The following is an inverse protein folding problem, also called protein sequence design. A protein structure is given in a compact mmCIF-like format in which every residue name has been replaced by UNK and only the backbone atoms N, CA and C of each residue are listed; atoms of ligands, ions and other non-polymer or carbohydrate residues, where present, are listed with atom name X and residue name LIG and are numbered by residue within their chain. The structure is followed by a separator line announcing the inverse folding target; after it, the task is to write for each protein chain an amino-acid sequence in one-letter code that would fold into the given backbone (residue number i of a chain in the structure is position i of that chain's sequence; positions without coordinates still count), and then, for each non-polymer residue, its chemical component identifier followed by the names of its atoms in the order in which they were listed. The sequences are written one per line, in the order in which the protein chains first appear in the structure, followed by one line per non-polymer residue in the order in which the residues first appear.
data_IF_730199511078
#
_entry.id   IF_730199511078
#
_cell.length_a   1.000
_cell.length_b   1.000
_cell.length_c   1.000
_cell.angle_alpha   90.00
_cell.angle_beta   90.00
_cell.angle_gamma   90.00
#
_symmetry.space_group_name_H-M   'P 1'
#
loop_
_entity.id
_entity.type
_entity.pdbx_description
1 polymer ?
#
# COMPACT_ATOMS: atom_id res chain seq x y z
N UNK A 1 1.45 4.34 11.76
CA UNK A 1 0.42 4.69 10.73
C UNK A 1 -1.00 5.15 11.70
N UNK A 2 -1.50 6.46 11.00
CA UNK A 2 -2.62 6.95 11.99
C UNK A 2 -4.02 7.80 10.53
N UNK A 3 -5.00 6.58 11.34
CA UNK A 3 -5.81 7.47 10.01
C UNK A 3 -5.91 8.71 9.70
N UNK A 4 -7.21 8.90 8.80
CA UNK A 4 -7.79 10.14 8.19
C UNK A 4 -8.35 10.41 9.61
N UNK A 5 -8.57 12.38 9.19
CA UNK A 5 -9.83 12.26 10.10
C UNK A 5 -11.09 12.16 9.56
N UNK A 6 -12.12 11.76 9.80
CA UNK A 6 -13.45 11.57 9.26
C UNK A 6 -14.05 12.37 8.60
N UNK A 7 -14.69 12.53 7.93
CA UNK A 7 -15.28 13.99 7.37
C UNK A 7 -16.19 14.45 7.16
N UNK A 8 -16.40 15.86 7.60
CA UNK A 8 -17.68 16.17 7.84
C UNK A 8 -18.62 16.38 6.75
N UNK A 9 -18.32 16.07 5.32
CA UNK A 9 -19.70 16.38 4.34
C UNK A 9 -19.92 15.03 3.62
N UNK A 10 -20.50 15.47 2.48
CA UNK A 10 -20.92 14.26 1.69
C UNK A 10 -20.20 13.38 1.62
N UNK A 11 -18.51 12.78 1.86
CA UNK A 11 -18.03 11.62 2.05
C UNK A 11 -17.54 11.09 2.87
N UNK A 12 -18.41 11.29 4.25
CA UNK A 12 -18.69 10.96 5.31
C UNK A 12 -19.09 9.16 5.82
N UNK A 13 -20.22 9.31 4.20
CA UNK A 13 -20.66 7.91 4.74
C UNK A 13 -19.72 6.57 3.51
N UNK A 14 -19.09 7.15 2.61
CA UNK A 14 -18.02 6.87 1.98
C UNK A 14 -16.37 6.23 2.67
N UNK A 15 -16.41 7.43 3.63
CA UNK A 15 -15.65 7.00 4.44
C UNK A 15 -15.88 5.94 5.44
N UNK A 16 -16.96 5.81 6.48
CA UNK A 16 -17.54 4.75 7.69
C UNK A 16 -17.66 3.86 6.54
N UNK A 17 -17.94 3.57 5.32
CA UNK A 17 -17.96 2.08 4.80
C UNK A 17 -16.39 1.70 4.05
N UNK A 18 -15.25 2.53 4.01
CA UNK A 18 -14.33 2.31 3.56
C UNK A 18 -13.98 1.57 5.24
N UNK A 19 -13.98 2.42 5.91
CA UNK A 19 -13.48 2.02 7.54
C UNK A 19 -14.11 0.41 8.35
N UNK A 20 -15.03 -0.16 7.43
CA UNK A 20 -16.05 -1.12 8.00
C UNK A 20 -15.68 -1.95 6.96
N UNK A 21 -15.36 -2.23 5.59
CA UNK A 21 -14.54 -3.27 5.19
C UNK A 21 -13.18 -3.45 5.41
N UNK A 22 -13.22 -4.52 6.22
CA UNK A 22 -11.07 -5.17 6.31
C UNK A 22 -10.87 -6.07 6.38
N UNK A 23 -11.27 -7.00 5.19
CA UNK A 23 -11.11 -7.61 4.49
C UNK A 23 -11.09 -7.40 3.17
N UNK A 24 -10.01 -8.62 2.28
CA UNK A 24 -9.58 -8.48 1.13
C UNK A 24 -9.71 -9.58 0.69
N UNK A 25 -10.10 -10.03 -0.46
CA UNK A 25 -10.16 -11.23 -1.05
C UNK A 25 -8.65 -11.56 -1.44
N UNK A 26 -7.94 -12.77 -1.08
CA UNK A 26 -6.65 -13.09 -1.70
C UNK A 26 -6.99 -14.27 -2.64
N UNK A 27 -5.45 -14.05 -3.36
CA UNK A 27 -5.58 -15.61 -4.50
C UNK A 27 -5.09 -16.45 -3.69
N UNK A 28 -5.54 -17.86 -4.06
CA UNK A 28 -4.93 -18.77 -3.46
C UNK A 28 -4.10 -19.71 -3.88
N UNK A 29 -3.43 -19.26 -5.03
CA UNK A 29 -2.13 -19.39 -5.85
C UNK A 29 -1.01 -18.54 -4.99
N UNK A 30 0.16 -19.54 -5.37
CA UNK A 30 1.70 -19.07 -5.11
C UNK A 30 1.87 -17.81 -6.13
N UNK A 31 1.69 -16.86 -7.24
CA UNK A 31 1.61 -16.08 -8.12
C UNK A 31 2.73 -14.63 -7.47
N UNK A 32 1.34 -13.97 -6.53
CA UNK A 32 1.97 -12.88 -5.62
C UNK A 32 3.40 -13.41 -5.01
N UNK A 33 3.06 -14.58 -4.28
CA UNK A 33 4.53 -14.49 -3.19
C UNK A 33 5.45 -15.09 -4.41
N UNK A 34 5.90 -15.70 -5.32
CA UNK A 34 6.76 -16.13 -5.81
C UNK A 34 7.24 -14.78 -6.40
N UNK A 35 6.45 -13.92 -7.01
CA UNK A 35 7.13 -12.63 -7.55
C UNK A 35 7.43 -11.56 -6.50
N UNK A 36 7.19 -11.70 -5.17
CA UNK A 36 7.41 -10.78 -4.15
C UNK A 36 8.91 -11.52 -3.98
N UNK A 37 9.21 -12.36 -4.31
CA UNK A 37 10.56 -13.09 -4.03
C UNK A 37 11.50 -12.49 -5.22
N UNK A 38 10.76 -12.79 -6.51
CA UNK A 38 11.79 -11.72 -7.60
C UNK A 38 11.98 -10.09 -7.55
N UNK A 39 10.81 -9.97 -6.84
CA UNK A 39 10.93 -8.26 -6.85
C UNK A 39 11.94 -8.26 -5.41
N UNK A 40 12.40 -8.83 -4.57
CA UNK A 40 13.50 -8.88 -3.40
C UNK A 40 14.75 -9.20 -4.11
N UNK A 41 15.15 -9.73 -4.99
CA UNK A 41 15.73 -10.28 -5.39
C UNK A 41 16.43 -9.21 -6.38
N UNK A 42 15.93 -8.81 -7.38
CA UNK A 42 16.12 -7.61 -7.90
C UNK A 42 16.42 -6.37 -7.18
N UNK A 43 15.95 -6.05 -6.18
CA UNK A 43 16.46 -4.77 -5.19
C UNK A 43 18.01 -5.08 -4.84
N UNK A 44 18.18 -6.08 -4.51
CA UNK A 44 19.30 -6.31 -4.27
C UNK A 44 20.42 -5.76 -5.58
N UNK A 45 20.31 -5.85 -6.38
CA UNK A 45 21.37 -5.15 -7.74
C UNK A 45 21.09 -3.38 -7.13
N UNK A 46 20.17 -2.86 -6.61
CA UNK A 46 20.42 -1.40 -6.31
C UNK A 46 19.94 -0.77 -7.67
N UNK A 47 19.65 -1.34 -8.54
CA UNK A 47 19.00 -0.60 -9.80
C UNK A 47 17.69 -0.20 -10.19
N UNK A 48 17.16 0.55 -9.60
CA UNK A 48 15.14 0.55 -9.95
C UNK A 48 15.13 -0.04 -11.35
N UNK A 49 15.73 -0.16 -12.68
CA UNK A 49 15.23 -0.30 -14.11
C UNK A 49 15.00 -2.41 -13.72
N UNK A 50 16.29 -2.81 -12.80
CA UNK A 50 15.75 -4.66 -12.56
C UNK A 50 14.45 -4.82 -11.32
N UNK A 51 14.23 -3.77 -10.98
CA UNK A 51 13.09 -3.90 -10.18
C UNK A 51 11.65 -3.87 -10.76
N UNK A 52 11.61 -2.72 -11.85
CA UNK A 52 10.25 -2.29 -12.59
C UNK A 52 9.43 -3.86 -13.11
N UNK A 53 10.15 -4.72 -14.20
CA UNK A 53 9.64 -5.49 -14.89
C UNK A 53 8.77 -6.88 -13.47
N UNK A 54 9.45 -7.04 -12.36
CA UNK A 54 8.89 -8.06 -11.20
C UNK A 54 7.74 -6.94 -10.69
N UNK A 55 7.63 -5.80 -10.50
CA UNK A 55 6.62 -4.73 -10.06
C UNK A 55 5.39 -4.83 -10.86
N UNK A 56 5.71 -4.81 -12.48
CA UNK A 56 4.42 -4.71 -13.28
C UNK A 56 3.82 -6.06 -13.88
N UNK A 57 4.72 -7.16 -13.39
CA UNK A 57 4.33 -8.48 -13.24
C UNK A 57 3.19 -8.66 -11.97
N UNK A 58 3.98 -8.23 -11.11
CA UNK A 58 2.71 -8.37 -9.69
C UNK A 58 1.72 -7.43 -10.03
N UNK A 59 1.81 -6.51 -10.08
CA UNK A 59 0.66 -5.66 -10.45
C UNK A 59 -0.69 -6.27 -11.59
N UNK A 60 -0.17 -6.53 -12.70
CA UNK A 60 -0.39 -7.84 -13.64
C UNK A 60 -1.53 -7.99 -12.93
N UNK A 61 -0.90 -9.22 -12.24
CA UNK A 61 -0.98 -10.67 -11.69
C UNK A 61 -2.46 -10.51 -10.53
N UNK A 62 -2.19 -8.89 -10.11
CA UNK A 62 -2.97 -8.54 -8.57
C UNK A 62 -4.54 -8.00 -9.55
N UNK A 63 -3.77 -6.96 -10.36
CA UNK A 63 -5.14 -6.83 -11.12
C UNK A 63 -6.30 -7.48 -12.32
N UNK A 64 -5.71 -8.43 -12.73
CA UNK A 64 -6.43 -9.84 -13.24
C UNK A 64 -7.12 -10.35 -12.31
N UNK A 65 -6.63 -11.29 -11.23
CA UNK A 65 -7.31 -11.23 -9.81
C UNK A 65 -8.60 -10.53 -9.38
N UNK A 66 -8.16 -9.06 -9.30
CA UNK A 66 -9.64 -8.42 -8.63
C UNK A 66 -10.38 -7.57 -9.79
N UNK A 67 -10.18 -8.41 -11.02
CA UNK A 67 -10.82 -7.88 -12.44
C UNK A 67 -11.14 -6.52 -12.50
N UNK A 68 -10.32 -6.01 -12.29
CA UNK A 68 -9.74 -4.60 -12.16
C UNK A 68 -9.01 -3.91 -13.79
N UNK A 69 -9.23 -3.02 -14.20
CA UNK A 69 -7.89 -2.37 -15.04
C UNK A 69 -6.53 -2.61 -14.86
N UNK A 70 -5.33 -2.73 -15.47
CA UNK A 70 -4.13 -2.50 -15.33
C UNK A 70 -3.75 -1.11 -14.70
N UNK A 71 -2.79 -1.41 -14.02
CA UNK A 71 -1.92 0.41 -13.53
C UNK A 71 -0.75 -0.25 -14.06
N UNK A 72 -0.29 1.10 -14.38
CA UNK A 72 1.11 1.54 -14.25
C UNK A 72 2.08 1.34 -13.35
N UNK A 73 3.19 1.44 -13.61
CA UNK A 73 4.10 1.38 -12.60
C UNK A 73 5.74 2.34 -13.24
N UNK A 74 6.41 3.01 -11.86
CA UNK A 74 7.58 3.24 -12.38
C UNK A 74 8.53 3.36 -10.86
N UNK A 75 9.38 2.97 -11.26
CA UNK A 75 10.49 2.99 -10.15
C UNK A 75 11.08 3.96 -9.95
N UNK A 76 11.45 4.49 -9.27
CA UNK A 76 12.55 6.01 -9.13
C UNK A 76 13.57 5.88 -8.17
N UNK A 77 14.78 6.50 -8.03
CA UNK A 77 15.43 6.62 -6.95
C UNK A 77 15.23 7.03 -6.30
N UNK A 78 15.26 8.00 -5.62
CA UNK A 78 15.14 8.75 -4.60
C UNK A 78 14.11 9.87 -4.38
N UNK A 79 12.94 9.84 -3.83
CA UNK A 79 12.30 11.36 -3.81
C UNK A 79 12.60 12.73 -3.49
N UNK A 80 12.47 13.42 -4.40
CA UNK A 80 13.06 15.14 -4.14
C UNK A 80 12.81 15.21 -2.72
N UNK A 81 13.53 15.81 -2.03
CA UNK A 81 13.62 16.11 -0.60
C UNK A 81 12.77 17.76 -0.01
N UNK A 82 12.33 18.40 -1.49
CA UNK A 82 10.73 18.67 -1.43
C UNK A 82 10.01 18.88 -2.39
N UNK A 83 8.90 18.50 -1.78
CA UNK A 83 7.73 18.31 -2.55
C UNK A 83 6.73 18.96 -1.74
N UNK A 84 5.91 19.41 -2.15
CA UNK A 84 5.01 20.65 -1.24
C UNK A 84 3.62 19.45 -1.63
N UNK A 85 3.40 18.56 -1.27
CA UNK A 85 1.78 17.69 -1.04
C UNK A 85 1.46 17.56 0.30
N UNK A 86 0.12 17.76 0.57
CA UNK A 86 -0.97 17.94 2.11
C UNK A 86 -1.32 16.28 1.83
N UNK A 87 -0.96 15.40 1.56
CA UNK A 87 -0.97 13.94 1.61
C UNK A 87 0.24 13.45 2.21
N UNK A 88 -0.46 12.60 3.48
CA UNK A 88 -0.18 12.40 4.89
C UNK A 88 0.81 11.09 4.34
N UNK A 89 1.89 10.82 4.99
CA UNK A 89 3.11 9.72 5.58
C UNK A 89 3.02 8.58 4.62
N UNK A 90 3.31 8.85 3.77
CA UNK A 90 3.37 7.92 2.59
C UNK A 90 4.84 8.39 2.14
N UNK A 91 6.55 8.14 2.27
CA UNK A 91 7.16 8.36 1.87
C UNK A 91 7.79 8.17 0.72
N UNK A 92 7.55 6.69 0.47
CA UNK A 92 8.18 5.73 -0.58
C UNK A 92 7.46 5.56 -2.10
N UNK A 93 5.89 6.13 -1.69
CA UNK A 93 4.87 5.55 -3.22
C UNK A 93 3.72 6.72 -3.12
N UNK A 94 3.19 7.26 -4.14
CA UNK A 94 2.14 7.38 -4.70
C UNK A 94 1.58 7.01 -5.63
N UNK A 95 0.08 7.31 -5.66
CA UNK A 95 -0.73 6.92 -7.19
C UNK A 95 -1.94 7.79 -7.56
N UNK A 96 -1.50 7.99 -8.58
CA UNK A 96 -2.32 8.44 -9.68
C UNK A 96 -3.87 8.07 -9.87
N UNK A 97 -5.10 8.58 -9.56
CA UNK A 97 -6.33 8.05 -10.34
C UNK A 97 -6.64 7.99 -11.32
N UNK A 98 -6.19 9.28 -11.77
CA UNK A 98 -6.79 10.06 -13.37
C UNK A 98 -5.79 8.87 -14.48
N UNK A 99 -4.36 8.75 -14.28
CA UNK A 99 -3.38 7.72 -15.02
C UNK A 99 -3.39 6.39 -14.67
N UNK A 100 -4.22 6.17 -13.44
CA UNK A 100 -3.72 4.88 -13.20
C UNK A 100 -2.09 4.47 -12.81
N UNK A 101 -1.50 5.54 -12.48
CA UNK A 101 0.35 5.67 -12.69
C UNK A 101 0.54 5.43 -11.22
N UNK A 102 1.20 3.93 -10.58
CA UNK A 102 2.05 4.49 -9.42
C UNK A 102 3.16 4.61 -9.45
N UNK A 103 3.97 5.18 -8.47
CA UNK A 103 5.43 5.74 -8.53
C UNK A 103 5.89 5.16 -6.91
N UNK A 104 7.20 4.27 -7.50
CA UNK A 104 7.64 3.91 -5.95
C UNK A 104 9.18 4.69 -5.74
N UNK A 105 9.64 4.65 -4.93
CA UNK A 105 10.66 5.43 -4.51
C UNK A 105 11.54 4.38 -4.13
N UNK A 106 12.88 3.53 -4.37
CA UNK A 106 14.00 2.76 -4.06
C UNK A 106 14.49 3.24 -2.54
N UNK A 107 14.73 4.72 -2.94
CA UNK A 107 16.31 4.75 -1.69
C UNK A 107 15.39 5.81 -1.04
N UNK A 108 16.23 5.93 0.42
CA UNK A 108 15.45 7.16 1.43
C UNK A 108 15.68 8.11 1.13
N UNK A 109 15.07 9.15 1.35
CA UNK A 109 15.02 10.77 0.87
C UNK A 109 16.36 11.49 1.63
N UNK A 110 16.93 11.03 2.35
CA UNK A 110 17.86 11.48 3.39
C UNK A 110 19.41 10.81 3.00
N UNK A 111 19.55 9.15 3.27
CA UNK A 111 20.50 8.79 3.00
C UNK A 111 20.68 8.07 1.48
N UNK A 112 19.53 8.28 1.18
CA UNK A 112 20.19 7.58 -0.59
C UNK A 112 19.95 6.02 -0.89
N UNK A 113 20.48 5.34 0.48
CA UNK A 113 20.42 3.97 0.40
C UNK A 113 19.08 3.33 0.00
N UNK A 114 19.33 2.45 -0.54
CA UNK A 114 18.05 1.33 -0.93
C UNK A 114 17.17 0.76 0.48
N UNK A 115 15.54 1.00 0.53
CA UNK A 115 15.16 0.64 1.05
C UNK A 115 14.88 -0.89 1.56
N UNK A 116 14.75 -1.17 2.83
CA UNK A 116 14.48 -2.52 3.18
C UNK A 116 13.23 -3.18 2.16
N UNK A 117 13.24 -4.02 1.45
CA UNK A 117 11.83 -5.07 0.91
C UNK A 117 10.77 -5.41 1.49
N UNK A 118 10.79 -5.39 2.85
CA UNK A 118 9.64 -5.22 3.20
C UNK A 118 8.69 -3.88 3.39
N UNK A 119 9.79 -2.48 3.50
CA UNK A 119 9.33 -1.40 2.97
C UNK A 119 9.02 -0.78 1.81
N UNK A 120 9.68 -1.45 0.59
CA UNK A 120 8.79 -1.65 -0.48
C UNK A 120 7.73 -2.20 -1.42
N UNK A 121 7.81 -3.33 -0.56
CA UNK A 121 6.52 -4.25 -0.80
C UNK A 121 5.49 -4.01 0.12
N UNK A 122 5.30 -3.47 1.32
CA UNK A 122 4.19 -2.61 2.11
C UNK A 122 3.76 -1.48 1.27
N UNK A 123 5.41 -0.55 0.60
CA UNK A 123 4.53 0.59 -0.13
C UNK A 123 3.60 -0.15 -1.53
N UNK A 124 4.48 -1.02 -2.37
CA UNK A 124 3.46 -1.40 -3.35
C UNK A 124 2.32 -2.10 -3.54
N UNK A 125 1.76 -2.38 -2.01
CA UNK A 125 0.77 -2.89 -1.70
C UNK A 125 -0.32 -1.86 -1.40
N UNK A 126 0.21 -0.70 -0.86
CA UNK A 126 -0.32 0.39 -0.19
C UNK A 126 -0.92 1.01 -1.14
N UNK A 127 0.00 1.51 -2.39
CA UNK A 127 -0.39 1.98 -3.65
C UNK A 127 -1.32 1.50 -4.71
N UNK A 128 -1.44 0.32 -4.50
CA UNK A 128 -2.39 -1.12 -5.14
C UNK A 128 -3.78 -1.05 -4.86
N UNK A 129 -3.67 -1.33 -3.01
CA UNK A 129 -4.90 -0.71 -2.41
C UNK A 129 -5.92 0.75 -2.94
N UNK A 130 -4.96 1.31 -2.95
CA UNK A 130 -5.64 2.44 -3.39
C UNK A 130 -6.13 2.50 -5.09
N UNK A 131 -5.41 1.97 -5.95
CA UNK A 131 -5.95 1.42 -6.46
C UNK A 131 -7.09 0.37 -6.65
N UNK A 132 -7.59 -0.09 -5.72
CA UNK A 132 -8.29 -0.81 -5.55
C UNK A 132 -9.80 0.06 -5.28
N UNK A 133 -9.01 0.89 -4.37
CA UNK A 133 -10.11 1.85 -3.81
C UNK A 133 -10.98 2.43 -4.85
N UNK A 134 -10.19 3.15 -6.21
CA UNK A 134 -11.11 3.53 -6.90
C UNK A 134 -11.67 3.01 -7.97
N UNK A 135 -10.72 1.96 -8.26
CA UNK A 135 -11.60 0.93 -9.31
C UNK A 135 -12.33 -0.43 -9.18
N UNK A 136 -12.42 -1.12 -7.65
CA UNK A 136 -13.09 -1.87 -7.02
C UNK A 136 -13.96 -1.17 -6.04
N UNK A 137 -13.67 -0.80 -5.15
CA UNK A 137 -14.64 -0.28 -4.18
C UNK A 137 -15.60 1.26 -4.46
N UNK A 138 -14.68 1.33 -5.37
CA UNK A 138 -15.64 3.28 -5.80
C UNK A 138 -15.05 4.23 -4.78
N UNK A 139 -14.25 4.41 -4.01
CA UNK A 139 -14.45 5.08 -3.09
C UNK A 139 -13.37 6.84 -3.67
N UNK A 140 -14.22 7.89 -3.57
CA UNK A 140 -13.64 9.00 -4.13
C UNK A 140 -12.76 9.74 -4.00
N UNK A 141 -12.07 9.71 -2.48
CA UNK A 141 -10.76 10.19 -2.57
C UNK A 141 -10.03 8.91 -1.67
N UNK A 142 -10.25 7.52 -1.29
CA UNK A 142 -9.15 6.47 -1.00
C UNK A 142 -8.65 6.90 0.54
N UNK A 143 -9.53 7.17 1.55
CA UNK A 143 -9.01 7.72 2.61
C UNK A 143 -8.15 6.31 3.51
N UNK A 144 -7.16 6.60 4.52
CA UNK A 144 -6.93 6.06 5.34
C UNK A 144 -7.36 5.82 6.50
N UNK A 145 -8.14 4.90 6.48
CA UNK A 145 -8.92 4.15 7.24
C UNK A 145 -8.51 3.12 8.08
N UNK A 146 -9.29 2.35 9.04
CA UNK A 146 -8.69 1.09 9.46
C UNK A 146 -9.13 0.22 8.28
N UNK A 147 -10.25 0.36 7.69
CA UNK A 147 -10.16 -1.15 6.64
C UNK A 147 -9.39 -0.82 5.55
N UNK A 148 -8.53 0.35 5.22
CA UNK A 148 -7.63 0.08 4.37
C UNK A 148 -6.59 -0.35 4.49
N UNK A 149 -5.80 0.03 6.17
CA UNK A 149 -4.76 -0.19 6.49
C UNK A 149 -4.96 -1.88 6.95
N UNK A 150 -6.21 -2.68 7.02
CA UNK A 150 -6.02 -3.75 7.10
C UNK A 150 -6.19 -4.40 5.67
N UNK A 151 -7.03 -3.86 4.85
CA UNK A 151 -6.76 -4.36 3.28
C UNK A 151 -5.11 -4.63 3.07
N UNK A 152 -4.71 -3.29 2.66
CA UNK A 152 -2.98 -3.67 2.44
C UNK A 152 -1.63 -3.71 3.40
N UNK A 153 -2.28 -4.33 5.02
CA UNK A 153 -1.88 -5.45 5.54
C UNK A 153 -1.91 -6.55 5.39
N UNK A 154 -3.08 -6.87 5.24
CA UNK A 154 -3.52 -8.21 4.02
C UNK A 154 -2.70 -8.76 2.86
N UNK A 155 -2.86 -8.06 2.28
CA UNK A 155 -2.28 -8.14 0.74
C UNK A 155 -0.64 -8.16 0.85
N UNK A 156 -0.31 -7.39 1.59
CA UNK A 156 1.11 -7.48 1.84
C UNK A 156 1.71 -8.35 2.75
N UNK A 157 0.86 -9.29 3.91
CA UNK A 157 1.30 -10.15 4.32
C UNK A 157 1.51 -11.79 3.47
N UNK A 158 0.19 -11.70 2.65
CA UNK A 158 0.13 -12.46 1.40
C UNK A 158 0.74 -12.68 0.68
N UNK A 159 1.20 -11.43 0.21
CA UNK A 159 2.63 -11.42 -1.03
C UNK A 159 3.33 -11.19 -0.27
N UNK A 160 3.79 -11.72 0.80
CA UNK A 160 5.13 -11.15 1.48
C UNK A 160 5.41 -13.43 1.82
N UNK A 161 4.24 -13.84 2.09
CA UNK A 161 4.19 -15.18 2.77
C UNK A 161 4.48 -15.32 3.96
N UNK A 162 3.97 -14.49 4.57
CA UNK A 162 4.26 -13.98 6.04
C UNK A 162 2.71 -14.26 6.28
N UNK A 163 2.75 -14.72 8.07
CA UNK A 163 1.20 -15.59 8.64
C UNK A 163 0.19 -13.72 8.62
N UNK A 164 -0.57 -13.53 8.54
CA UNK A 164 -1.35 -12.43 8.36
C UNK A 164 -1.16 -11.70 10.06
N UNK A 165 -0.94 -10.15 10.21
CA UNK A 165 -0.77 -9.96 11.48
C UNK A 165 -2.07 -9.20 12.06
N UNK A 166 -2.76 -9.32 12.73
CA UNK A 166 -4.22 -8.75 13.32
C UNK A 166 -3.56 -6.93 14.33
N UNK A 167 -4.38 -6.29 13.04
CA UNK A 167 -3.63 -5.67 13.77
C UNK A 167 -5.07 -4.44 14.96
N UNK A 168 -3.65 -3.86 16.14
CA UNK A 168 -4.44 -3.59 17.04
C UNK A 168 -4.48 -2.28 17.35
N UNK A 169 -5.87 -1.32 17.13
CA UNK A 169 -6.29 -0.18 16.84
C UNK A 169 -6.36 0.99 18.58
N UNK A 170 -5.65 1.70 18.46
CA UNK A 170 -5.95 2.72 19.64
C UNK A 170 -6.89 4.25 19.55
N UNK A 171 -7.58 4.30 19.69
CA UNK A 171 -8.05 5.70 19.09
C UNK A 171 -7.85 6.81 19.65
N UNK A 172 -7.83 8.06 19.37
CA UNK A 172 -6.91 9.53 19.52
C UNK A 172 -8.96 9.90 19.78
N UNK A 173 -8.41 11.57 20.17
CA UNK A 173 -9.13 12.58 20.94
C UNK A 173 -9.86 13.37 19.57
N UNK A 174 -9.64 13.14 18.58
CA UNK A 174 -9.93 13.80 17.22
C UNK A 174 -11.23 12.80 16.28
N UNK A 175 -10.91 11.56 16.86
CA UNK A 175 -11.88 10.65 15.72
C UNK A 175 -11.05 9.61 15.05
N UNK A 176 -10.07 10.13 15.23
CA UNK A 176 -8.76 9.47 14.40
C UNK A 176 -8.47 8.09 15.19
N UNK A 177 -7.60 7.05 14.63
CA UNK A 177 -6.47 5.90 15.02
C UNK A 177 -5.77 5.98 15.02
N UNK A 178 -4.93 5.15 15.59
CA UNK A 178 -3.36 4.71 15.19
C UNK A 178 -3.20 2.84 15.52
N UNK A 179 -2.23 2.87 14.77
CA UNK A 179 -1.64 1.35 15.33
C UNK A 179 -0.97 1.55 16.44
N UNK A 180 -1.09 0.36 17.00
CA UNK A 180 -0.83 0.41 18.49
C UNK A 180 0.42 -0.89 18.23
N UNK A 181 1.67 -0.80 17.64
CA UNK A 181 2.32 -1.90 17.60
C UNK A 181 3.29 -2.88 18.19
N UNK A 182 3.48 -1.71 19.98
CA UNK A 182 3.20 -2.56 20.54
C UNK A 182 2.86 -3.79 20.83
N UNK A 183 1.51 -3.67 21.01
CA UNK A 183 0.62 -5.18 21.18
C UNK A 183 0.18 -5.40 19.90
N UNK A 184 0.32 -4.87 18.63
CA UNK A 184 0.23 -5.89 17.28
C UNK A 184 1.58 -6.73 17.16
N UNK A 185 2.80 -6.35 18.05
CA UNK A 185 3.69 -7.04 17.67
C UNK A 185 4.18 -8.02 18.78
N UNK A 186 2.91 -8.23 19.78
CA UNK A 186 2.96 -8.95 20.82
C UNK A 186 1.90 -10.42 20.49
N UNK A 187 1.06 -9.86 19.87
CA UNK A 187 -0.19 -10.99 19.44
C UNK A 187 -0.23 -11.68 17.99
N UNK A 188 1.33 -11.76 17.72
CA UNK A 188 1.28 -12.54 16.05
C UNK A 188 2.26 -13.70 16.25
#
# INVERSE_FOLDING_TARGET
MLTDTPPRDKNRSGFLESDRIKTLDLPQNEHLPTIAKLIESAMQTGKPANVLRPCEEFLKQAAEFYGTPECSIRVLAARPLRVRETWTTELFGDYNPETMLIRLWMRTAIRKEVTSFGTFLSTLCHEFCHHLDFQLFKFPDSWHTRGFYERTAALYHHARGTPRKTLIWAPLRDGRWRIDWPRTNRGA
#
